data_IF_654388854199
#
_entry.id   IF_654388854199
#
_cell.length_a   1.000
_cell.length_b   1.000
_cell.length_c   1.000
_cell.angle_alpha   90.00
_cell.angle_beta   90.00
_cell.angle_gamma   90.00
#
_symmetry.space_group_name_H-M   'P 1'
#
loop_
_entity.id
_entity.type
_entity.pdbx_description
1 polymer ?
#
# COMPACT_ATOMS: atom_id res chain seq x y z
N UNK A 1 25.18 -15.07 2.78
CA UNK A 1 23.75 -14.70 2.76
C UNK A 1 22.74 -15.55 2.19
N UNK A 2 21.64 -15.88 2.93
CA UNK A 2 20.41 -17.42 3.16
C UNK A 2 19.95 -17.03 1.52
N UNK A 3 20.19 -16.35 0.77
CA UNK A 3 19.36 -16.91 -1.02
C UNK A 3 17.94 -17.15 -0.72
N UNK A 4 17.22 -16.23 0.05
CA UNK A 4 15.95 -16.04 1.01
C UNK A 4 14.78 -15.12 0.04
N UNK A 5 14.99 -14.21 0.32
CA UNK A 5 13.82 -13.26 0.00
C UNK A 5 14.31 -12.75 -1.28
N UNK A 6 15.40 -11.97 -1.68
CA UNK A 6 15.85 -11.11 -3.16
C UNK A 6 15.62 -12.59 -4.22
N UNK A 7 16.62 -13.52 -3.56
CA UNK A 7 16.23 -14.67 -4.91
C UNK A 7 14.82 -15.12 -5.10
N UNK A 8 14.26 -15.22 -3.91
CA UNK A 8 12.75 -15.46 -3.69
C UNK A 8 11.77 -14.35 -5.38
N UNK A 9 11.78 -13.64 -4.81
CA UNK A 9 11.25 -12.22 -5.63
C UNK A 9 11.27 -12.28 -6.98
N UNK A 10 12.88 -12.59 -7.32
CA UNK A 10 13.14 -12.87 -8.72
C UNK A 10 12.81 -14.06 -8.64
N UNK A 11 12.88 -15.54 -8.84
CA UNK A 11 12.02 -16.78 -8.90
C UNK A 11 10.37 -16.38 -9.29
N UNK A 12 10.12 -15.89 -8.18
CA UNK A 12 8.39 -15.86 -8.36
C UNK A 12 8.49 -14.82 -10.04
N UNK A 13 8.72 -13.56 -10.05
CA UNK A 13 8.33 -12.80 -11.04
C UNK A 13 8.68 -13.47 -12.60
N UNK A 14 9.42 -14.67 -12.64
CA UNK A 14 9.80 -15.25 -13.73
C UNK A 14 8.71 -16.35 -13.89
N UNK A 15 8.23 -16.96 -12.70
CA UNK A 15 7.15 -17.80 -12.70
C UNK A 15 5.95 -17.23 -13.01
N UNK A 16 5.59 -16.32 -13.26
CA UNK A 16 4.96 -15.35 -13.30
C UNK A 16 4.80 -15.05 -14.96
N UNK A 17 6.20 -14.27 -15.09
CA UNK A 17 6.62 -14.17 -16.74
C UNK A 17 6.42 -15.79 -17.61
N UNK A 18 6.61 -16.60 -17.22
CA UNK A 18 6.32 -17.84 -18.05
C UNK A 18 4.95 -18.79 -17.82
N UNK A 19 4.25 -17.69 -16.98
CA UNK A 19 2.52 -18.12 -17.06
C UNK A 19 2.61 -19.60 -15.97
N UNK A 20 3.40 -20.08 -15.44
CA UNK A 20 3.51 -21.07 -14.67
C UNK A 20 2.44 -20.72 -13.65
N UNK A 21 2.34 -19.56 -13.00
CA UNK A 21 1.68 -19.09 -12.16
C UNK A 21 0.83 -17.84 -12.80
N UNK A 22 -0.46 -17.68 -12.13
CA UNK A 22 -1.55 -16.32 -12.78
C UNK A 22 -1.04 -15.58 -11.59
N UNK A 23 -1.02 -15.89 -10.42
CA UNK A 23 -0.93 -14.84 -9.20
C UNK A 23 0.31 -14.67 -8.48
N UNK A 24 0.55 -13.16 -7.92
CA UNK A 24 2.04 -13.77 -7.35
C UNK A 24 1.78 -13.92 -5.81
N UNK A 25 0.47 -14.47 -5.18
CA UNK A 25 0.29 -14.72 -4.25
C UNK A 25 0.62 -16.53 -4.07
N UNK A 26 0.15 -17.55 -5.28
CA UNK A 26 0.58 -18.77 -5.71
C UNK A 26 2.37 -19.11 -6.35
N UNK A 27 2.69 -18.10 -6.64
CA UNK A 27 3.81 -18.10 -6.96
C UNK A 27 4.99 -18.01 -5.14
N UNK A 28 4.64 -16.69 -5.00
CA UNK A 28 5.25 -16.87 -3.66
C UNK A 28 5.16 -18.30 -2.53
N UNK A 29 3.88 -18.38 -2.64
CA UNK A 29 3.85 -19.88 -1.67
C UNK A 29 4.10 -21.24 -2.22
N UNK A 30 4.29 -21.14 -3.41
CA UNK A 30 5.07 -22.24 -4.11
C UNK A 30 6.60 -22.25 -3.97
N UNK A 31 6.99 -21.53 -3.78
CA UNK A 31 8.57 -20.53 -3.07
C UNK A 31 8.82 -20.60 -2.45
N UNK A 32 7.78 -20.77 -1.40
CA UNK A 32 8.34 -20.79 0.09
C UNK A 32 7.99 -22.10 0.43
N UNK A 33 6.94 -23.18 -0.33
CA UNK A 33 7.05 -24.27 0.29
C UNK A 33 8.31 -25.12 -0.32
N UNK A 34 8.64 -24.59 -1.62
CA UNK A 34 9.71 -25.73 -2.41
C UNK A 34 11.27 -25.26 -1.41
N UNK A 35 11.27 -23.72 -0.84
CA UNK A 35 12.57 -23.18 -0.76
C UNK A 35 13.03 -23.42 0.88
N UNK A 36 11.93 -23.58 1.38
CA UNK A 36 11.99 -23.77 3.55
C UNK A 36 11.28 -24.72 3.56
N UNK A 37 11.18 -25.37 4.56
CA UNK A 37 10.56 -26.36 5.71
C UNK A 37 9.58 -25.78 6.33
N UNK A 38 10.01 -24.37 6.75
CA UNK A 38 8.47 -23.34 7.56
C UNK A 38 7.34 -22.69 6.87
N UNK A 39 7.38 -22.96 5.27
CA UNK A 39 6.96 -22.14 4.21
C UNK A 39 7.08 -20.54 4.09
N UNK A 40 8.16 -19.94 5.02
CA UNK A 40 8.20 -18.70 4.93
C UNK A 40 9.50 -18.49 3.80
N UNK A 41 8.87 -18.57 2.80
CA UNK A 41 10.07 -17.86 1.60
C UNK A 41 10.10 -16.70 1.24
N UNK A 42 9.62 -15.63 1.09
CA UNK A 42 9.38 -14.41 0.78
C UNK A 42 8.63 -13.83 1.87
N UNK A 43 8.83 -12.95 3.05
CA UNK A 43 8.30 -12.58 4.08
C UNK A 43 8.31 -11.35 4.10
N UNK A 44 9.06 -9.85 3.79
CA UNK A 44 9.52 -8.27 3.47
C UNK A 44 8.17 -8.46 2.78
N UNK A 45 6.81 -7.47 3.33
CA UNK A 45 6.49 -6.84 2.50
C UNK A 45 6.97 -6.29 1.46
N UNK A 46 7.35 -5.60 1.60
CA UNK A 46 7.89 -4.61 0.12
C UNK A 46 8.47 -5.44 -0.90
N UNK A 47 8.84 -6.84 -0.15
CA UNK A 47 9.30 -7.39 -1.55
C UNK A 47 8.19 -8.46 -2.30
N UNK A 48 7.68 -8.78 -1.57
CA UNK A 48 5.81 -9.06 -1.69
C UNK A 48 5.72 -8.25 -3.11
N UNK A 49 5.39 -6.68 -2.26
CA UNK A 49 4.54 -5.99 -2.92
C UNK A 49 4.95 -5.95 -4.40
N UNK A 50 6.58 -5.71 -4.33
CA UNK A 50 7.12 -6.06 -6.12
C UNK A 50 6.69 -7.27 -6.91
N UNK A 51 6.74 -8.13 -6.03
CA UNK A 51 6.18 -9.57 -7.03
C UNK A 51 4.67 -9.14 -7.78
N UNK A 52 3.77 -8.66 -6.49
CA UNK A 52 2.12 -8.07 -7.14
C UNK A 52 2.40 -7.28 -8.09
N UNK A 53 3.12 -5.80 -8.06
CA UNK A 53 3.49 -5.28 -8.98
C UNK A 53 3.92 -5.68 -10.63
N UNK A 54 5.03 -6.76 -10.39
CA UNK A 54 5.25 -7.44 -11.42
C UNK A 54 4.09 -8.41 -12.36
N UNK A 55 3.34 -8.88 -11.12
CA UNK A 55 1.90 -9.68 -11.88
C UNK A 55 0.86 -9.11 -12.42
N UNK A 56 1.07 -7.85 -11.54
CA UNK A 56 -0.23 -6.88 -12.02
C UNK A 56 0.56 -6.41 -14.14
N UNK A 57 1.72 -5.95 -14.25
CA UNK A 57 2.39 -5.77 -15.32
C UNK A 57 1.97 -6.77 -16.36
N UNK A 58 2.48 -8.05 -15.82
CA UNK A 58 2.18 -9.31 -17.04
C UNK A 58 0.45 -9.64 -17.07
N UNK A 59 -0.27 -9.36 -16.23
CA UNK A 59 -1.83 -9.63 -16.53
C UNK A 59 -2.26 -8.32 -17.72
N UNK A 60 -2.13 -7.46 -16.84
CA UNK A 60 -2.84 -6.39 -18.00
C UNK A 60 -2.25 -5.75 -18.86
N UNK A 61 -1.10 -6.68 -19.11
CA UNK A 61 -0.10 -5.92 -20.63
C UNK A 61 0.32 -4.79 -20.28
N UNK A 62 0.66 -3.98 -19.28
CA UNK A 62 1.04 -2.68 -19.28
C UNK A 62 2.42 -2.61 -19.43
N UNK A 63 2.76 -1.33 -19.92
CA UNK A 63 4.25 -1.00 -20.48
C UNK A 63 4.52 -0.24 -19.06
N UNK A 64 5.46 -0.42 -18.77
CA UNK A 64 5.94 0.44 -17.48
C UNK A 64 6.88 1.36 -17.61
N UNK A 65 6.24 2.57 -17.44
CA UNK A 65 7.31 3.77 -17.03
C UNK A 65 7.05 4.48 -16.20
N UNK A 66 8.20 5.89 -15.69
CA UNK A 66 8.32 6.32 -14.90
C UNK A 66 6.94 7.47 -14.48
N UNK A 67 6.51 7.35 -13.47
CA UNK A 67 5.47 8.37 -13.13
C UNK A 67 5.86 9.24 -12.24
N UNK A 68 5.54 10.79 -12.21
CA UNK A 68 5.94 11.89 -11.29
C UNK A 68 5.06 11.86 -10.33
N UNK A 69 5.13 11.72 -9.26
CA UNK A 69 4.17 12.23 -8.11
C UNK A 69 4.68 13.24 -7.34
N UNK A 70 3.52 14.02 -6.38
CA UNK A 70 3.82 14.81 -5.46
C UNK A 70 3.36 14.18 -4.37
N UNK A 71 3.60 14.23 -3.01
CA UNK A 71 3.52 13.73 -2.07
C UNK A 71 3.05 14.75 -0.98
N UNK A 72 1.95 15.50 -1.05
CA UNK A 72 1.36 16.52 0.16
C UNK A 72 1.40 16.36 1.56
N UNK A 73 0.86 14.80 2.18
CA UNK A 73 0.59 14.46 3.32
C UNK A 73 0.90 13.42 4.12
N UNK A 74 1.16 12.95 4.92
CA UNK A 74 1.53 11.79 5.39
C UNK A 74 0.53 11.37 6.56
N UNK A 75 -0.19 10.04 6.62
CA UNK A 75 -1.21 9.97 7.68
C UNK A 75 -0.64 8.58 8.20
N UNK A 76 -0.97 8.85 9.75
CA UNK A 76 -0.72 6.87 9.83
C UNK A 76 -1.69 7.03 11.37
N UNK A 77 -2.87 6.13 11.24
CA UNK A 77 -3.72 5.85 12.17
C UNK A 77 -3.93 4.50 12.46
N UNK A 78 -4.87 4.00 13.19
CA UNK A 78 -4.53 5.09 14.23
C UNK A 78 -2.98 5.56 14.91
N UNK A 79 -3.10 6.41 15.88
CA UNK A 79 -1.84 6.27 16.63
C UNK A 79 -0.71 5.25 17.49
N UNK A 80 -0.01 4.84 17.12
CA UNK A 80 0.49 3.81 17.60
C UNK A 80 0.98 3.86 19.45
N UNK A 81 0.83 2.70 19.55
CA UNK A 81 0.63 2.51 20.82
C UNK A 81 1.88 3.37 21.75
N UNK A 82 3.01 3.42 21.02
CA UNK A 82 4.32 4.03 21.63
C UNK A 82 4.06 5.43 21.73
N UNK A 83 3.18 5.78 21.11
CA UNK A 83 2.94 7.26 21.59
C UNK A 83 1.92 7.82 22.23
N UNK A 84 0.89 6.63 22.91
CA UNK A 84 -0.25 6.98 23.61
C UNK A 84 -0.19 7.57 24.81
N UNK A 85 1.19 7.49 25.68
CA UNK A 85 1.60 7.97 27.00
C UNK A 85 2.15 9.92 26.82
N UNK A 86 1.91 10.44 25.34
CA UNK A 86 2.15 11.33 25.63
C UNK A 86 3.37 12.02 25.33
N UNK A 87 4.46 11.04 24.90
CA UNK A 87 5.77 10.94 25.35
C UNK A 87 6.34 10.66 23.77
N UNK A 88 6.16 11.46 22.86
CA UNK A 88 7.53 10.57 21.68
C UNK A 88 7.65 11.93 20.51
N UNK A 89 8.62 12.09 19.74
CA UNK A 89 8.59 12.45 18.70
C UNK A 89 8.72 11.72 17.57
N UNK A 90 8.03 12.07 16.30
CA UNK A 90 8.07 10.93 14.86
C UNK A 90 9.18 12.37 13.60
N UNK A 91 9.84 11.58 13.16
CA UNK A 91 10.41 11.92 12.02
C UNK A 91 9.89 11.17 10.42
N UNK A 92 9.62 11.64 9.66
CA UNK A 92 10.01 10.77 8.32
C UNK A 92 11.32 10.92 7.67
N UNK A 93 11.23 10.37 6.90
CA UNK A 93 12.54 10.74 5.72
C UNK A 93 11.87 9.92 4.23
N UNK A 94 12.14 10.41 3.33
CA UNK A 94 11.60 9.99 1.98
C UNK A 94 12.90 9.57 1.15
N UNK A 95 13.30 8.79 0.50
CA UNK A 95 14.36 8.64 -0.19
C UNK A 95 13.87 8.03 -1.86
N UNK A 96 14.71 8.65 -2.72
CA UNK A 96 13.82 8.22 -4.66
C UNK A 96 15.14 6.85 -4.94
N UNK A 97 14.69 5.92 -5.38
CA UNK A 97 15.93 5.28 -5.67
C UNK A 97 16.32 5.87 -7.21
N UNK A 98 17.63 6.24 -7.50
CA UNK A 98 18.38 6.47 -8.89
C UNK A 98 19.07 5.71 -9.09
N UNK A 99 19.77 5.94 -10.47
CA UNK A 99 20.77 4.51 -11.06
C UNK A 99 21.91 4.00 -10.08
N UNK A 100 22.37 5.71 -9.61
CA UNK A 100 23.72 5.16 -8.74
C UNK A 100 23.34 4.88 -7.12
N UNK A 101 22.04 4.54 -6.82
CA UNK A 101 21.87 4.40 -5.22
C UNK A 101 20.64 4.89 -4.98
N UNK A 102 20.53 5.88 -3.79
CA UNK A 102 19.41 5.78 -3.35
C UNK A 102 19.05 7.26 -2.61
N UNK A 103 18.78 8.00 -3.19
CA UNK A 103 19.26 9.99 -3.01
C UNK A 103 17.98 10.16 -1.72
N UNK A 104 18.67 10.77 -0.54
CA UNK A 104 17.49 11.32 0.55
C UNK A 104 16.91 12.63 -0.14
N UNK A 105 15.48 12.31 -0.51
CA UNK A 105 14.87 13.58 -1.69
C UNK A 105 14.12 14.07 0.03
N UNK A 106 14.07 13.88 1.00
CA UNK A 106 13.70 14.80 2.43
C UNK A 106 13.36 14.44 3.67
N UNK A 107 13.23 15.00 4.17
CA UNK A 107 13.52 14.85 5.97
C UNK A 107 12.74 15.60 6.68
N UNK A 108 11.66 15.38 7.67
CA UNK A 108 10.48 16.40 8.49
C UNK A 108 11.72 16.70 9.09
N UNK A 109 11.11 17.75 9.91
CA UNK A 109 11.48 17.93 11.30
C UNK A 109 11.06 16.77 12.48
N UNK A 110 11.52 16.66 13.80
CA UNK A 110 10.69 15.81 14.61
C UNK A 110 9.54 16.22 15.01
N UNK A 111 8.44 16.04 15.00
CA UNK A 111 6.93 16.15 15.28
C UNK A 111 6.70 15.68 16.51
N UNK A 112 6.55 16.93 17.60
CA UNK A 112 5.88 16.06 18.96
C UNK A 112 4.13 15.51 18.53
N UNK A 113 4.28 14.14 19.00
CA UNK A 113 2.50 13.47 19.24
C UNK A 113 1.91 13.91 20.57
N UNK A 114 0.94 14.57 20.25
CA UNK A 114 -0.03 15.15 21.80
C UNK A 114 -0.56 13.91 22.07
N UNK A 115 -0.88 13.54 23.27
CA UNK A 115 -1.47 12.82 23.93
C UNK A 115 -3.26 13.24 23.12
N UNK A 116 -3.80 12.00 22.95
CA UNK A 116 -5.18 12.06 23.26
C UNK A 116 -5.13 12.07 21.53
N UNK A 117 -4.38 12.03 20.20
CA UNK A 117 -4.49 12.43 18.58
C UNK A 117 -4.82 10.81 18.25
N UNK A 118 -5.66 10.46 17.17
CA UNK A 118 -6.67 9.39 16.71
C UNK A 118 -5.54 9.12 15.40
N UNK A 119 -4.78 10.09 14.85
CA UNK A 119 -4.31 9.85 13.83
C UNK A 119 -2.79 11.30 13.89
N UNK A 120 -1.56 10.74 13.23
CA UNK A 120 -0.64 11.79 13.08
C UNK A 120 -0.53 12.16 11.72
N UNK A 121 -0.92 13.50 11.54
CA UNK A 121 -0.29 13.96 9.99
C UNK A 121 0.85 14.67 10.12
N UNK A 122 1.79 13.97 8.84
CA UNK A 122 2.88 14.91 8.69
C UNK A 122 2.89 15.72 7.23
N UNK A 123 3.09 17.15 7.21
CA UNK A 123 2.52 18.08 6.35
C UNK A 123 4.01 18.09 5.48
N UNK A 124 4.10 18.01 4.30
CA UNK A 124 5.01 17.93 3.32
C UNK A 124 5.38 19.46 2.61
N UNK A 125 4.47 20.31 3.06
CA UNK A 125 4.65 21.81 2.83
C UNK A 125 3.72 22.17 1.70
N UNK A 126 4.14 23.53 1.34
CA UNK A 126 2.62 23.75 0.47
C UNK A 126 3.01 23.15 -1.27
N UNK A 127 4.22 23.13 -1.53
CA UNK A 127 4.91 22.67 -3.02
C UNK A 127 5.00 20.68 -2.74
N UNK A 128 4.72 20.32 -1.63
CA UNK A 128 4.93 18.37 -1.23
C UNK A 128 6.52 18.19 -1.87
N UNK A 129 6.27 16.80 -2.02
CA UNK A 129 8.02 15.82 -2.31
C UNK A 129 7.88 15.49 -3.57
N UNK A 130 8.23 15.86 -4.73
CA UNK A 130 8.34 15.48 -5.79
C UNK A 130 9.20 13.84 -5.97
N UNK A 131 8.73 12.88 -6.27
CA UNK A 131 8.83 11.75 -6.22
C UNK A 131 8.76 11.10 -7.58
N UNK A 132 9.50 10.11 -8.01
CA UNK A 132 9.26 9.11 -9.07
C UNK A 132 10.18 7.52 -9.24
N UNK A 133 9.47 6.87 -9.96
CA UNK A 133 9.71 5.45 -10.03
C UNK A 133 9.80 4.74 -8.49
N UNK A 134 10.68 4.01 -7.65
CA UNK A 134 10.75 3.47 -6.95
C UNK A 134 11.13 4.72 -5.35
N UNK A 135 10.51 4.62 -4.27
CA UNK A 135 10.12 5.40 -3.33
C UNK A 135 10.23 4.97 -1.92
N UNK A 136 11.13 4.79 -0.83
CA UNK A 136 11.28 4.73 0.14
C UNK A 136 10.30 5.93 1.40
N UNK A 137 9.87 5.18 1.97
CA UNK A 137 9.57 5.99 3.42
C UNK A 137 9.77 5.22 4.55
N UNK A 138 10.60 6.05 5.38
CA UNK A 138 10.98 5.59 6.37
C UNK A 138 10.86 6.23 7.87
N UNK A 139 9.99 5.96 8.69
CA UNK A 139 9.88 6.19 10.27
C UNK A 139 10.53 5.88 11.25
N UNK A 140 11.11 6.83 12.09
CA UNK A 140 11.91 7.20 13.53
C UNK A 140 10.84 7.81 14.26
N UNK A 141 11.07 7.03 15.61
CA UNK A 141 10.51 7.85 16.78
C UNK A 141 11.95 7.81 17.45
N UNK A 142 11.60 9.19 18.13
CA UNK A 142 13.03 10.12 19.05
C UNK A 142 12.12 10.48 20.27
N UNK A 143 12.43 9.48 21.36
CA UNK A 143 12.03 10.01 22.51
C UNK A 143 12.83 11.06 23.64
N UNK A 144 12.15 11.95 23.93
CA UNK A 144 13.07 13.29 24.38
C UNK A 144 14.86 13.04 24.99
N UNK A 145 14.78 11.64 25.61
CA UNK A 145 16.32 11.01 26.29
C UNK A 145 17.06 10.00 25.41
N UNK A 146 16.44 9.79 24.38
CA UNK A 146 16.93 8.26 23.86
C UNK A 146 17.02 8.29 22.31
N UNK A 147 17.85 7.19 21.53
CA UNK A 147 18.56 7.50 21.10
C UNK A 147 17.19 7.21 19.91
N UNK A 148 17.21 7.68 18.24
CA UNK A 148 16.65 7.52 17.20
C UNK A 148 16.48 6.45 17.13
N UNK A 149 14.98 5.69 17.17
CA UNK A 149 15.04 4.18 16.70
C UNK A 149 14.16 4.27 15.80
N UNK A 150 14.23 3.56 14.34
CA UNK A 150 13.40 3.28 13.10
C UNK A 150 12.32 2.48 13.44
N UNK A 151 11.15 3.07 13.31
CA UNK A 151 9.83 2.02 13.46
C UNK A 151 9.26 1.22 12.98
N UNK A 152 9.26 1.27 11.27
CA UNK A 152 8.95 0.82 10.43
C UNK A 152 9.62 2.00 9.15
N UNK A 153 9.28 1.09 7.87
CA UNK A 153 9.42 1.24 6.22
C UNK A 153 8.84 0.84 5.67
N UNK A 154 8.74 1.26 4.33
CA UNK A 154 7.92 0.46 3.20
C UNK A 154 8.61 1.19 1.94
N UNK A 155 8.77 0.24 0.63
CA UNK A 155 8.97 0.47 -0.67
C UNK A 155 7.49 0.90 -1.26
N UNK A 156 7.35 1.67 -2.56
CA UNK A 156 6.33 1.34 -3.27
C UNK A 156 6.69 2.36 -4.39
N UNK A 157 6.20 2.23 -5.87
CA UNK A 157 6.72 2.48 -6.97
C UNK A 157 5.41 3.26 -7.39
N UNK A 158 5.80 4.52 -7.76
CA UNK A 158 4.22 5.55 -8.24
C UNK A 158 3.70 5.12 -9.14
N UNK A 159 4.45 4.55 -9.94
CA UNK A 159 3.41 3.72 -11.39
C UNK A 159 1.82 3.43 -10.68
N UNK A 160 2.68 2.45 -9.65
CA UNK A 160 1.19 1.92 -9.36
C UNK A 160 0.28 2.52 -8.82
N UNK A 161 0.70 3.67 -8.60
CA UNK A 161 -1.08 4.42 -7.75
C UNK A 161 -1.71 4.73 -8.42
N UNK A 162 -2.81 4.14 -8.05
CA UNK A 162 -3.95 4.46 -9.52
C UNK A 162 -5.52 5.11 -8.18
N UNK A 163 -5.46 4.55 -7.02
CA UNK A 163 -6.67 5.14 -6.24
C UNK A 163 -6.49 6.61 -6.08
N UNK A 164 -8.06 7.33 -6.89
CA UNK A 164 -8.77 7.99 -6.27
C UNK A 164 -9.32 8.41 -4.88
N UNK A 165 -9.61 8.77 -3.95
CA UNK A 165 -10.16 8.64 -2.97
C UNK A 165 -10.75 10.37 -2.45
N UNK A 166 -11.66 10.06 -1.68
CA UNK A 166 -11.71 11.45 -0.86
C UNK A 166 -10.66 11.41 -0.09
N UNK A 167 -10.19 12.54 0.52
CA UNK A 167 -9.09 12.81 1.52
C UNK A 167 -9.58 12.59 3.03
N UNK A 168 -9.12 12.01 3.88
CA UNK A 168 -9.15 11.83 5.14
C UNK A 168 -9.92 13.03 5.47
N UNK A 169 -10.84 13.76 6.09
CA UNK A 169 -11.12 15.29 6.73
C UNK A 169 -11.60 14.57 8.35
N UNK A 170 -10.29 15.61 8.63
CA UNK A 170 -10.40 15.73 10.37
C UNK A 170 -11.69 15.79 10.97
N UNK A 171 -12.29 14.86 11.76
CA UNK A 171 -14.01 15.03 12.41
C UNK A 171 -13.20 16.36 13.59
N UNK A 172 -14.10 17.28 12.99
CA UNK A 172 -14.11 18.44 13.91
C UNK A 172 -15.20 17.50 15.04
N UNK A 173 -14.70 18.08 16.57
CA UNK A 173 -15.54 17.74 17.31
C UNK A 173 -16.44 18.99 17.50
N UNK A 174 -17.81 18.68 17.36
CA UNK A 174 -18.91 19.46 16.99
C UNK A 174 -20.25 18.41 17.81
N UNK A 175 -20.50 19.15 19.07
CA UNK A 175 -22.02 18.99 19.11
C UNK A 175 -23.42 19.30 19.05
N UNK A 176 -23.87 17.86 18.35
CA UNK A 176 -25.40 18.58 18.08
C UNK A 176 -26.53 17.30 18.60
N UNK A 177 -26.91 17.79 19.28
CA UNK A 177 -28.25 16.99 20.03
C UNK A 177 -29.24 17.01 18.87
N UNK A 178 -29.44 15.36 18.81
CA UNK A 178 -30.49 15.04 18.25
C UNK A 178 -31.56 14.24 19.08
N UNK A 179 -32.55 14.96 18.98
CA UNK A 179 -33.99 13.69 19.58
C UNK A 179 -33.71 13.27 18.63
N UNK A 180 -34.12 11.75 18.94
CA UNK A 180 -34.80 10.45 18.32
C UNK A 180 -36.39 10.44 17.41
N UNK A 181 -36.38 9.79 16.34
CA UNK A 181 -36.96 8.97 15.81
C UNK A 181 -38.97 9.46 15.52
N UNK A 182 -39.14 9.02 14.22
CA UNK A 182 -39.84 8.17 13.98
C UNK A 182 -40.36 8.19 12.01
N UNK A 183 -40.77 7.22 11.92
CA UNK A 183 -41.08 6.80 10.77
C UNK A 183 -40.91 6.49 9.47
N UNK A 184 -40.59 5.72 9.03
CA UNK A 184 -40.80 4.86 7.72
C UNK A 184 -42.17 3.98 7.92
N UNK A 185 -42.51 4.32 6.53
CA UNK A 185 -44.16 3.54 6.38
C UNK A 185 -44.22 4.79 4.87
N UNK A 186 -43.69 3.66 3.59
CA UNK A 186 -44.52 2.84 3.09
C UNK A 186 -45.90 2.95 2.01
N UNK A 187 -45.52 2.67 1.01
CA UNK A 187 -46.62 2.88 0.02
C UNK A 187 -48.28 2.48 -0.28
N UNK A 188 -49.06 2.91 -0.69
CA UNK A 188 -50.18 2.51 -1.33
C UNK A 188 -50.85 3.38 -2.11
N UNK A 189 -51.23 2.69 -3.59
CA UNK A 189 -52.33 3.64 -4.39
C UNK A 189 -53.46 4.05 -3.72
N UNK A 190 -53.81 5.38 -4.79
CA UNK A 190 -54.71 5.59 -5.30
C UNK A 190 -54.81 6.71 -6.51
N UNK A 191 -55.89 6.57 -7.28
CA UNK A 191 -56.27 6.35 -8.85
C UNK A 191 -57.30 7.50 -8.60
N UNK A 192 -57.47 8.91 -8.97
CA UNK A 192 -58.18 9.70 -10.12
C UNK A 192 -57.48 10.85 -10.79
N UNK A 193 -58.11 11.18 -11.82
CA UNK A 193 -58.35 11.31 -13.52
C UNK A 193 -58.11 13.24 -13.23
N UNK A 194 -57.47 13.56 -14.64
CA UNK A 194 -57.48 14.90 -15.03
C UNK A 194 -56.45 15.87 -14.68
N UNK A 195 -55.77 16.86 -15.50
CA UNK A 195 -56.16 17.21 -17.02
C UNK A 195 -55.01 17.70 -17.82
N UNK A 196 -54.74 17.30 -19.05
CA UNK A 196 -53.36 17.67 -19.76
C UNK A 196 -53.02 19.46 -19.56
N UNK A 197 -51.62 19.88 -19.91
CA UNK A 197 -51.01 20.32 -20.86
C UNK A 197 -49.71 20.56 -21.16
N UNK A 198 -49.15 20.31 -22.14
CA UNK A 198 -47.79 20.72 -22.45
C UNK A 198 -47.50 21.91 -22.33
N UNK A 199 -46.68 22.08 -21.59
CA UNK A 199 -45.36 23.22 -21.55
C UNK A 199 -44.10 22.53 -22.11
N UNK A 200 -43.58 22.44 -23.82
CA UNK A 200 -41.74 22.46 -24.69
C UNK A 200 -41.59 24.18 -23.97
N UNK A 201 -40.71 24.12 -23.24
CA UNK A 201 -39.65 25.37 -23.63
C UNK A 201 -37.92 24.86 -23.81
N UNK A 202 -37.27 24.42 -24.75
CA UNK A 202 -36.02 24.36 -25.52
C UNK A 202 -34.40 24.92 -24.29
N UNK A 203 -33.66 23.98 -24.56
CA UNK A 203 -32.79 24.09 -23.73
C UNK A 203 -31.70 25.13 -23.44
N UNK A 204 -31.04 25.44 -22.12
CA UNK A 204 -30.31 26.46 -21.70
C UNK A 204 -29.13 25.67 -21.89
N UNK A 205 -27.71 26.03 -22.26
CA UNK A 205 -26.69 25.53 -22.68
C UNK A 205 -25.90 26.32 -21.54
N UNK A 206 -25.69 25.41 -20.85
CA UNK A 206 -24.97 24.96 -19.64
C UNK A 206 -23.58 24.85 -20.37
N UNK A 207 -22.77 25.68 -20.87
CA UNK A 207 -21.31 24.96 -21.10
C UNK A 207 -20.86 23.92 -20.50
N UNK A 208 -20.41 22.76 -21.33
CA UNK A 208 -19.65 21.90 -21.05
C UNK A 208 -17.87 22.61 -20.35
N UNK A 209 -18.07 22.43 -18.84
CA UNK A 209 -16.96 22.66 -17.84
C UNK A 209 -16.17 21.41 -18.48
N UNK A 210 -15.38 21.08 -19.23
CA UNK A 210 -14.64 19.96 -19.14
C UNK A 210 -13.82 19.90 -17.79
N UNK A 211 -14.53 19.88 -16.63
CA UNK A 211 -14.25 19.89 -15.66
C UNK A 211 -12.96 19.28 -15.03
N UNK A 212 -11.84 18.97 -15.46
CA UNK A 212 -10.23 18.67 -15.12
C UNK A 212 -10.50 17.27 -13.92
N UNK A 213 -10.38 15.96 -14.31
CA UNK A 213 -10.52 14.88 -13.61
C UNK A 213 -9.32 14.64 -13.38
N UNK A 214 -7.76 15.52 -13.64
CA UNK A 214 -6.38 15.77 -13.15
C UNK A 214 -6.35 16.03 -12.14
N UNK A 215 -7.24 17.11 -11.43
CA UNK A 215 -7.09 17.57 -9.74
C UNK A 215 -7.29 16.68 -8.85
N UNK A 216 -8.28 15.41 -9.30
CA UNK A 216 -8.69 14.49 -7.49
C UNK A 216 -6.84 14.16 -7.02
N UNK A 217 -6.60 14.26 -5.79
CA UNK A 217 -5.73 13.59 -5.13
C UNK A 217 -5.84 11.84 -5.37
N UNK A 218 -4.70 11.65 -5.48
CA UNK A 218 -4.40 10.21 -5.28
C UNK A 218 -3.93 9.49 -3.93
N UNK A 219 -4.82 8.42 -3.69
CA UNK A 219 -4.56 8.36 -2.11
C UNK A 219 -3.81 6.82 -1.85
N UNK A 220 -2.35 6.40 -1.04
CA UNK A 220 -2.05 5.36 -1.15
C UNK A 220 -2.27 4.53 0.03
N UNK A 221 -2.63 3.80 0.68
CA UNK A 221 -2.89 3.18 1.81
C UNK A 221 -1.76 2.30 1.99
N UNK A 222 -1.26 2.07 3.04
CA UNK A 222 -0.28 0.98 3.13
C UNK A 222 -1.14 0.08 4.49
N UNK A 223 -1.42 -0.89 4.50
CA UNK A 223 -1.97 -1.62 6.44
C UNK A 223 -0.52 -1.80 6.97
N UNK A 224 -0.79 -2.14 8.12
CA UNK A 224 0.02 -2.92 9.10
C UNK A 224 1.33 -4.27 8.48
N UNK A 225 0.65 -5.19 8.25
CA UNK A 225 0.76 -5.98 7.72
C UNK A 225 1.71 -5.96 6.33
N UNK A 226 1.69 -5.29 5.73
CA UNK A 226 2.11 -4.73 4.18
C UNK A 226 3.28 -3.59 4.77
N UNK A 227 3.89 -3.32 6.40
CA UNK A 227 4.74 -2.48 6.18
C UNK A 227 6.43 -3.36 6.68
N UNK A 228 7.07 -2.99 6.49
CA UNK A 228 8.43 -3.43 6.85
C UNK A 228 8.53 -3.16 8.33
N UNK A 229 9.35 -4.30 9.35
CA UNK A 229 9.07 -4.24 10.35
C UNK A 229 7.89 -4.56 11.26
N UNK A 230 6.93 -3.37 10.86
CA UNK A 230 5.70 -3.53 11.73
C UNK A 230 5.01 -4.47 11.46
N UNK A 231 4.99 -5.34 10.31
CA UNK A 231 4.32 -6.77 10.14
C UNK A 231 4.84 -7.66 11.50
N UNK A 232 5.91 -7.54 12.00
CA UNK A 232 6.73 -8.60 12.61
C UNK A 232 5.86 -8.54 14.13
N UNK A 233 5.13 -7.69 14.47
CA UNK A 233 4.07 -6.96 15.55
C UNK A 233 2.98 -8.14 15.83
N UNK A 234 3.24 -9.03 15.61
CA UNK A 234 1.93 -10.16 15.58
C UNK A 234 0.92 -10.03 16.70
N UNK A 235 1.33 -9.36 17.72
CA UNK A 235 0.75 -9.40 19.32
C UNK A 235 0.12 -8.00 18.98
N UNK A 236 0.22 -7.30 18.10
CA UNK A 236 -0.36 -6.21 18.20
C UNK A 236 -0.10 -5.21 19.25
N UNK A 237 1.23 -5.01 19.99
CA UNK A 237 1.74 -4.47 20.95
C UNK A 237 2.12 -3.09 20.79
N UNK A 238 2.67 -2.55 19.58
CA UNK A 238 2.82 -1.45 19.06
C UNK A 238 2.32 -0.76 17.73
N UNK A 239 1.77 -1.71 17.22
CA UNK A 239 0.56 -1.42 16.11
C UNK A 239 -0.67 -2.02 16.49
N UNK A 240 -1.98 -1.46 16.55
CA UNK A 240 -3.34 -1.96 16.13
C UNK A 240 -3.40 -2.96 15.19
N UNK A 241 -3.95 -3.50 14.86
CA UNK A 241 -4.27 -4.41 14.31
C UNK A 241 -5.01 -4.26 12.59
N UNK A 242 -5.66 -2.63 12.91
CA UNK A 242 -5.89 -1.75 11.78
C UNK A 242 -4.98 -0.82 11.28
N UNK A 243 -3.63 -0.43 11.96
CA UNK A 243 -2.64 0.32 11.49
C UNK A 243 -2.77 0.49 10.13
N UNK A 244 -2.39 1.44 9.58
CA UNK A 244 -2.10 1.76 9.06
C UNK A 244 -1.67 3.18 7.88
N UNK A 245 -0.96 3.17 7.22
CA UNK A 245 0.06 4.64 6.62
C UNK A 245 -1.09 5.04 5.31
N UNK A 246 -1.65 6.02 4.99
CA UNK A 246 -2.04 6.69 4.25
C UNK A 246 -1.26 8.12 3.53
N UNK A 247 -1.07 7.95 2.10
CA UNK A 247 -0.13 8.97 1.42
C UNK A 247 -1.11 9.97 0.57
N UNK A 248 -1.06 11.11 0.78
CA UNK A 248 -1.83 12.25 -0.22
C UNK A 248 -0.97 12.57 -1.56
N UNK A 249 -1.62 12.01 -2.66
CA UNK A 249 -0.21 12.49 -3.52
C UNK A 249 -0.93 12.94 -4.82
N UNK A 250 -0.29 13.81 -5.82
CA UNK A 250 -0.59 14.36 -6.65
C UNK A 250 -0.20 13.99 -8.18
N UNK A 251 -0.13 14.29 -8.79
CA UNK A 251 0.04 13.93 -10.15
C UNK A 251 0.78 15.43 -10.61
N UNK A 252 2.57 15.19 -11.06
CA UNK A 252 2.74 16.38 -11.42
C UNK A 252 2.60 16.48 -13.09
N UNK A 253 1.77 17.34 -13.61
CA UNK A 253 1.92 17.66 -15.26
C UNK A 253 3.31 17.65 -15.93
N UNK A 254 3.33 16.81 -16.40
CA UNK A 254 4.61 16.72 -17.57
C UNK A 254 4.05 17.44 -18.49
N UNK A 255 5.05 18.95 -18.92
CA UNK A 255 4.85 19.67 -20.03
C UNK A 255 4.65 19.03 -21.57
N UNK A 256 5.73 18.14 -21.38
CA UNK A 256 5.92 16.95 -22.60
C UNK A 256 4.32 16.34 -22.83
N UNK A 257 3.95 16.66 -24.14
CA UNK A 257 1.84 16.32 -24.35
C UNK A 257 2.32 14.65 -24.79
N UNK A 258 2.80 13.65 -24.09
CA UNK A 258 2.63 12.34 -23.91
C UNK A 258 1.82 11.87 -22.95
N UNK A 259 0.97 12.01 -22.52
CA UNK A 259 -0.25 11.59 -21.44
C UNK A 259 -1.00 10.77 -22.22
N UNK A 260 -0.73 9.71 -23.30
CA UNK A 260 -1.58 9.26 -23.72
C UNK A 260 -1.31 7.60 -23.70
N UNK A 261 -2.56 6.26 -23.11
CA UNK A 261 -2.16 5.26 -22.39
C UNK A 261 -2.43 4.23 -23.85
N UNK A 262 -0.95 4.37 -24.05
CA UNK A 262 -0.72 3.14 -25.35
C UNK A 262 -0.24 2.02 -24.98
N UNK A 263 -2.21 1.25 -25.45
CA UNK A 263 -2.17 0.05 -25.17
C UNK A 263 -1.25 -0.72 -26.29
N UNK A 264 0.14 -0.85 -26.21
CA UNK A 264 0.63 -1.64 -27.25
C UNK A 264 0.34 -2.91 -27.32
N UNK A 265 -0.53 -3.87 -28.14
CA UNK A 265 -0.84 -4.96 -28.48
C UNK A 265 0.53 -5.78 -29.32
N UNK A 266 1.42 -6.07 -28.89
CA UNK A 266 2.77 -6.97 -29.68
C UNK A 266 2.75 -8.18 -28.74
N UNK A 267 2.41 -9.57 -28.92
CA UNK A 267 3.00 -10.31 -28.14
C UNK A 267 4.37 -10.80 -28.51
N UNK A 268 4.64 -11.15 -27.24
CA UNK A 268 6.66 -11.45 -27.10
C UNK A 268 6.36 -13.05 -28.01
N UNK A 269 7.40 -12.65 -28.86
CA UNK A 269 7.67 -14.42 -29.78
C UNK A 269 8.66 -14.76 -28.80
N UNK A 270 8.27 -16.23 -28.31
CA UNK A 270 9.36 -17.01 -27.69
C UNK A 270 10.43 -17.49 -28.72
N UNK A 271 11.42 -16.95 -28.65
CA UNK A 271 12.66 -17.79 -29.43
C UNK A 271 13.86 -17.83 -28.64
N UNK A 272 14.58 -19.56 -28.82
CA UNK A 272 14.76 -20.67 -28.15
C UNK A 272 16.34 -20.02 -27.45
N UNK A 273 17.10 -20.71 -26.33
CA UNK A 273 17.87 -20.69 -25.86
C UNK A 273 19.69 -21.68 -26.48
N UNK A 274 20.22 -20.70 -26.31
CA UNK A 274 21.88 -21.56 -26.47
C UNK A 274 22.48 -21.74 -25.24
N UNK A 275 22.02 -22.79 -24.55
CA UNK A 275 23.24 -23.78 -23.84
C UNK A 275 24.60 -23.19 -23.94
N UNK A 276 25.35 -22.55 -23.18
CA UNK A 276 26.59 -23.21 -22.83
C UNK A 276 27.75 -23.12 -21.58
N UNK A 277 28.40 -24.03 -20.97
CA UNK A 277 28.93 -23.77 -19.81
C UNK A 277 30.56 -23.15 -19.79
N UNK A 278 30.62 -22.48 -18.51
CA UNK A 278 31.87 -22.78 -17.98
C UNK A 278 31.97 -21.98 -16.54
N UNK A 279 33.02 -22.83 -15.83
CA UNK A 279 33.24 -22.99 -14.29
C UNK A 279 34.30 -21.92 -14.40
N UNK A 280 34.02 -21.33 -12.96
CA UNK A 280 34.77 -21.32 -11.70
C UNK A 280 36.09 -20.77 -11.61
N UNK A 281 35.93 -19.63 -10.59
CA UNK A 281 36.90 -19.52 -9.52
C UNK A 281 36.87 -18.63 -8.37
N UNK A 282 37.22 -19.39 -7.24
CA UNK A 282 37.09 -19.11 -5.86
C UNK A 282 38.07 -17.44 -5.55
N UNK A 283 38.02 -16.87 -4.60
CA UNK A 283 37.74 -16.83 -2.83
C UNK A 283 37.57 -15.64 -2.31
N UNK A 284 36.40 -15.37 -1.05
CA UNK A 284 37.51 -15.53 -0.12
C UNK A 284 36.22 -15.36 1.28
N UNK A 285 37.21 -15.61 2.18
CA UNK A 285 36.27 -15.85 3.83
C UNK A 285 36.18 -14.95 4.23
N UNK A 286 35.23 -15.16 5.38
CA UNK A 286 35.31 -13.76 6.67
C UNK A 286 34.04 -14.60 7.86
N UNK A 287 34.84 -15.39 9.09
CA UNK A 287 33.84 -16.04 10.10
C UNK A 287 33.77 -15.04 10.39
N UNK A 288 32.39 -15.06 10.68
CA UNK A 288 31.10 -14.77 12.09
C UNK A 288 30.83 -15.62 13.11
N UNK A 289 30.98 -15.56 14.21
CA UNK A 289 30.22 -16.39 15.18
C UNK A 289 28.90 -16.35 15.33
N UNK A 290 28.04 -17.40 14.88
CA UNK A 290 26.16 -17.32 14.89
C UNK A 290 26.22 -17.92 16.29
N UNK A 291 25.44 -17.44 17.67
CA UNK A 291 24.94 -18.06 19.01
C UNK A 291 23.82 -18.74 18.24
N UNK A 292 23.54 -20.18 18.46
CA UNK A 292 22.48 -20.99 18.75
C UNK A 292 21.73 -20.84 20.29
N UNK A 293 20.57 -20.39 20.01
CA UNK A 293 19.27 -20.60 21.11
C UNK A 293 18.28 -21.31 20.66
N UNK A 294 17.79 -22.08 20.81
CA UNK A 294 16.53 -23.19 20.04
C UNK A 294 15.50 -22.78 21.00
N UNK A 295 14.63 -23.10 20.25
CA UNK A 295 12.85 -22.55 20.74
C UNK A 295 12.55 -23.87 20.63
N UNK A 296 11.39 -24.39 22.08
CA UNK A 296 10.79 -25.38 22.05
C UNK A 296 9.27 -26.18 21.02
N UNK A 297 9.27 -27.13 20.70
CA UNK A 297 8.35 -26.98 20.06
C UNK A 297 7.07 -27.09 20.72
N UNK A 298 6.12 -26.33 19.66
CA UNK A 298 4.69 -26.53 20.17
C UNK A 298 3.85 -26.57 19.44
N UNK A 299 2.97 -27.69 19.82
CA UNK A 299 1.86 -28.47 19.49
C UNK A 299 1.18 -28.31 18.38
N UNK A 300 0.75 -29.61 17.60
CA UNK A 300 0.06 -29.37 16.10
C UNK A 300 -1.20 -29.17 16.31
N UNK A 301 -1.89 -29.19 17.46
CA UNK A 301 -3.62 -29.31 17.06
C UNK A 301 -3.99 -27.75 17.19
N UNK A 302 -3.28 -26.51 16.36
CA UNK A 302 -4.60 -25.12 16.43
C UNK A 302 -3.50 -24.56 15.02
N UNK A 303 -4.04 -25.80 13.68
CA UNK A 303 -4.09 -25.31 12.62
C UNK A 303 -5.29 -24.51 12.19
N UNK A 304 -4.89 -23.30 12.41
CA UNK A 304 -5.74 -22.29 11.59
C UNK A 304 -4.37 -21.25 11.00
N UNK A 305 -3.43 -21.74 10.43
CA UNK A 305 -2.36 -20.70 9.73
C UNK A 305 -2.22 -21.32 8.65
N UNK A 306 -2.87 -20.92 7.37
CA UNK A 306 -2.75 -21.59 5.66
C UNK A 306 -3.74 -20.98 5.06
N UNK A 307 -4.29 -19.75 4.57
CA UNK A 307 -4.92 -19.19 3.99
C UNK A 307 -4.04 -17.75 3.82
N UNK A 308 -3.93 -17.56 2.47
CA UNK A 308 -3.37 -16.57 2.35
C UNK A 308 -4.77 -15.57 1.97
N UNK A 309 -5.06 -14.29 2.51
CA UNK A 309 -6.25 -13.66 2.07
C UNK A 309 -5.80 -12.54 1.50
N UNK A 310 -7.02 -12.54 0.27
CA UNK A 310 -6.41 -11.69 -1.03
C UNK A 310 -6.82 -10.09 -0.87
N UNK A 311 -5.89 -9.10 -1.63
CA UNK A 311 -5.86 -7.63 -1.36
C UNK A 311 -6.91 -7.25 -2.10
N UNK A 312 -8.41 -7.86 -2.38
CA UNK A 312 -9.36 -7.37 -3.10
C UNK A 312 -10.85 -7.71 -2.52
N UNK A 313 -10.82 -8.52 -0.94
CA UNK A 313 -12.10 -8.68 -0.48
C UNK A 313 -13.05 -7.53 -0.05
N UNK A 314 -14.40 -7.36 -0.65
CA UNK A 314 -14.78 -6.30 -0.13
C UNK A 314 -15.92 -6.63 1.03
N UNK A 315 -15.77 -7.42 2.14
CA UNK A 315 -16.40 -7.95 2.62
C UNK A 315 -16.40 -7.24 4.02
N UNK A 316 -16.95 -5.93 4.11
CA UNK A 316 -17.50 -5.31 5.28
C UNK A 316 -18.52 -4.02 4.45
N UNK A 317 -19.20 -4.23 4.40
CA UNK A 317 -21.00 -3.86 4.05
C UNK A 317 -21.42 -4.83 5.48
N UNK A 318 -22.22 -3.78 6.48
CA UNK A 318 -22.98 -4.43 7.97
C UNK A 318 -24.24 -5.09 7.33
N UNK A 319 -24.62 -6.28 8.59
CA UNK A 319 -25.47 -6.78 8.47
C UNK A 319 -24.91 -8.32 8.67
N UNK A 320 -25.67 -9.01 9.75
CA UNK A 320 -26.90 -8.83 11.45
C UNK A 320 -26.32 -9.43 12.36
N UNK A 321 -26.34 -8.79 13.94
CA UNK A 321 -26.32 -9.38 14.88
C UNK A 321 -28.17 -9.75 15.17
N UNK A 322 -28.12 -11.00 15.36
CA UNK A 322 -29.37 -11.25 16.24
C UNK A 322 -30.25 -12.45 15.86
N UNK A 323 -30.58 -13.26 16.37
CA UNK A 323 -31.31 -14.54 16.89
C UNK A 323 -30.60 -15.87 16.44
N UNK A 324 -30.28 -16.65 17.63
CA UNK A 324 -31.57 -17.23 19.05
C UNK A 324 -30.48 -17.71 19.93
#
# INVERSE_FOLDING_TARGET
>A
KAGKGRTGVMVCCYMLHSRQFQSANEALNFYGQKRTTDRKGVTIPSQRRYVDYYASLVQENLDYHQVVLSIRDVFLEPVPSQFSGGQGNIQLVIYNKIEEGTNKVFSSPPQEVKRGETHIRIHLGDNGVIVQGDVKLEFFSKPKMMRKEKMFHFWFNTFFVRDQAPVPEPTENGNSDLIPDQSSRSFSYEEQSRHSTYNEMKPRGGSLSLDSADSRPLILRIGKWDLDDAHKDKTNKLYSSDFKVSLVLERVPCESGASSWIRTKVPPQLHETPSESSEADSSDASTGEDDEEGWESVDPSESRVGRYRLLSDPDFRHEEIFHS
#
